data_IF_805500853919
#
_entry.id   IF_805500853919
#
_cell.length_a   1.000
_cell.length_b   1.000
_cell.length_c   1.000
_cell.angle_alpha   90.00
_cell.angle_beta   90.00
_cell.angle_gamma   90.00
#
_symmetry.space_group_name_H-M   'P 1'
#
loop_
_entity.id
_entity.type
_entity.pdbx_description
1 polymer ?
#
# COMPACT_ATOMS: atom_id res chain seq x y z
N UNK A 1 -79.83 -9.50 -1.44
CA UNK A 1 -79.49 -10.41 -3.07
C UNK A 1 -78.27 -9.80 -3.79
N UNK A 2 -77.85 -10.93 -4.55
CA UNK A 2 -76.98 -10.73 -5.31
C UNK A 2 -76.13 -9.50 -5.39
N UNK A 3 -74.31 -9.79 -5.84
CA UNK A 3 -73.38 -10.80 -6.38
C UNK A 3 -72.75 -10.65 -6.69
N UNK A 4 -71.53 -11.24 -6.58
CA UNK A 4 -69.72 -11.15 -6.70
C UNK A 4 -70.03 -11.22 -8.15
N UNK A 5 -68.38 -10.24 -8.11
CA UNK A 5 -67.93 -10.61 -9.56
C UNK A 5 -66.54 -9.81 -9.36
N UNK A 6 -65.42 -10.99 -9.00
CA UNK A 6 -64.25 -10.31 -9.28
C UNK A 6 -63.57 -10.07 -10.44
N UNK A 7 -62.72 -9.67 -10.36
CA UNK A 7 -61.54 -9.16 -11.58
C UNK A 7 -59.95 -8.86 -11.15
N UNK A 8 -59.28 -10.27 -11.21
CA UNK A 8 -58.26 -10.23 -11.03
C UNK A 8 -57.12 -9.55 -12.09
N UNK A 9 -56.53 -8.50 -11.84
CA UNK A 9 -55.76 -8.18 -12.98
C UNK A 9 -54.10 -8.45 -12.23
N UNK A 10 -53.45 -8.91 -13.41
CA UNK A 10 -51.99 -9.59 -13.28
C UNK A 10 -50.88 -8.87 -13.00
N UNK A 11 -50.13 -9.08 -12.15
CA UNK A 11 -48.63 -8.43 -11.89
C UNK A 11 -47.87 -8.99 -13.04
N UNK A 12 -46.86 -7.97 -13.16
CA UNK A 12 -46.30 -7.99 -13.94
C UNK A 12 -44.88 -8.59 -13.08
N UNK A 13 -44.41 -9.76 -13.56
CA UNK A 13 -43.04 -10.26 -12.83
C UNK A 13 -41.93 -9.65 -13.03
N UNK A 14 -41.59 -8.85 -12.50
CA UNK A 14 -39.72 -8.24 -12.24
C UNK A 14 -38.97 -9.36 -12.31
N UNK A 15 -38.31 -10.03 -13.38
CA UNK A 15 -37.38 -10.81 -13.26
C UNK A 15 -36.21 -9.93 -12.28
N UNK A 16 -36.39 -10.83 -10.83
CA UNK A 16 -35.21 -10.46 -10.22
C UNK A 16 -33.82 -10.63 -10.32
N UNK A 17 -32.86 -10.25 -10.94
CA UNK A 17 -31.78 -10.88 -11.06
C UNK A 17 -31.07 -10.69 -9.98
N UNK A 18 -31.03 -12.10 -9.33
CA UNK A 18 -29.89 -11.95 -7.89
C UNK A 18 -28.52 -11.41 -8.61
N UNK A 19 -28.33 -10.33 -7.94
CA UNK A 19 -26.76 -10.09 -8.56
C UNK A 19 -26.05 -10.70 -7.12
N UNK A 20 -24.90 -11.84 -7.99
CA UNK A 20 -23.75 -13.21 -7.31
C UNK A 20 -23.42 -12.50 -6.21
N UNK A 21 -23.81 -12.85 -4.81
CA UNK A 21 -23.02 -12.36 -3.37
C UNK A 21 -21.65 -12.43 -3.67
N UNK A 22 -21.22 -11.24 -3.64
CA UNK A 22 -19.71 -10.99 -3.83
C UNK A 22 -19.26 -11.99 -2.31
N UNK A 23 -18.56 -12.31 -3.08
CA UNK A 23 -17.90 -13.42 -1.71
C UNK A 23 -16.62 -12.78 -1.30
N UNK A 24 -16.88 -11.96 0.18
CA UNK A 24 -16.11 -11.46 1.16
C UNK A 24 -14.94 -12.49 1.22
N UNK A 25 -14.23 -11.57 0.83
CA UNK A 25 -12.85 -12.69 0.38
C UNK A 25 -12.26 -12.33 2.33
N UNK A 26 -11.84 -13.06 3.03
CA UNK A 26 -11.45 -13.55 4.10
C UNK A 26 -10.04 -12.42 4.12
N UNK A 27 -10.83 -11.40 5.26
CA UNK A 27 -9.26 -10.24 5.51
C UNK A 27 -8.02 -10.94 5.52
N UNK A 28 -7.04 -10.46 5.10
CA UNK A 28 -5.81 -11.30 5.66
C UNK A 28 -5.11 -10.62 6.79
N UNK A 29 -5.10 -10.88 7.67
CA UNK A 29 -4.45 -10.32 9.02
C UNK A 29 -3.24 -9.76 9.26
N UNK A 30 -3.12 -8.92 9.13
CA UNK A 30 -2.13 -7.92 10.07
C UNK A 30 -1.16 -8.02 11.36
N UNK A 31 -0.37 -8.92 10.79
CA UNK A 31 0.41 -8.99 12.20
C UNK A 31 1.68 -7.95 12.44
N UNK A 32 2.05 -7.53 11.51
CA UNK A 32 3.10 -6.12 11.27
C UNK A 32 3.07 -4.82 11.23
N UNK A 33 1.72 -4.70 11.92
CA UNK A 33 1.20 -3.23 11.62
C UNK A 33 1.87 -2.58 12.44
N UNK A 34 2.38 -3.04 14.20
CA UNK A 34 2.45 -2.20 15.05
C UNK A 34 3.56 -1.83 15.46
N UNK A 35 4.50 -3.14 14.64
CA UNK A 35 5.79 -3.59 14.63
C UNK A 35 6.37 -2.35 13.72
N UNK A 36 5.64 -2.32 12.26
CA UNK A 36 6.34 -1.42 11.20
C UNK A 36 6.20 -0.21 11.92
N UNK A 37 5.18 0.47 11.99
CA UNK A 37 5.15 1.94 12.72
C UNK A 37 6.50 1.95 13.82
N UNK A 38 6.00 1.10 15.11
CA UNK A 38 7.40 1.09 15.58
C UNK A 38 8.72 1.35 14.88
N UNK A 39 9.09 0.67 13.95
CA UNK A 39 10.10 0.31 13.00
C UNK A 39 10.49 2.10 12.51
N UNK A 40 9.49 2.33 11.73
CA UNK A 40 9.16 3.66 10.87
C UNK A 40 9.69 4.86 12.05
N UNK A 41 9.21 5.14 13.58
CA UNK A 41 9.01 5.95 14.34
C UNK A 41 10.45 5.89 14.89
N UNK A 42 11.30 5.10 15.09
CA UNK A 42 12.53 5.12 15.58
C UNK A 42 13.41 5.06 14.33
N UNK A 43 13.16 4.53 13.25
CA UNK A 43 15.09 5.11 11.95
C UNK A 43 14.53 5.85 11.26
N UNK A 44 13.54 5.25 10.09
CA UNK A 44 13.63 6.40 8.95
C UNK A 44 13.04 7.66 9.16
N UNK A 45 11.80 7.62 10.29
CA UNK A 45 11.51 9.20 10.20
C UNK A 45 12.23 10.06 10.92
N UNK A 46 13.24 9.33 11.64
CA UNK A 46 14.25 10.44 12.34
C UNK A 46 15.66 10.61 11.09
N UNK A 47 15.84 9.94 9.80
CA UNK A 47 16.31 10.03 9.31
C UNK A 47 16.50 11.93 8.29
N UNK A 48 17.71 11.86 8.19
CA UNK A 48 18.04 13.68 7.75
C UNK A 48 17.13 13.98 6.27
N UNK A 49 17.13 12.85 5.76
CA UNK A 49 16.41 13.17 4.46
C UNK A 49 15.28 12.55 4.16
N UNK A 50 14.11 12.36 5.61
CA UNK A 50 12.98 12.69 6.09
C UNK A 50 12.96 13.63 5.83
N UNK A 51 12.29 14.74 4.74
CA UNK A 51 11.97 15.88 4.77
C UNK A 51 10.59 16.02 4.09
N UNK A 52 10.24 17.04 5.20
CA UNK A 52 8.67 17.84 4.57
C UNK A 52 8.81 18.11 2.92
N UNK A 53 7.37 17.62 2.13
CA UNK A 53 7.36 18.20 1.33
C UNK A 53 5.96 18.68 0.95
N UNK A 54 5.57 19.09 -0.28
CA UNK A 54 4.88 20.17 -1.24
C UNK A 54 4.10 18.66 -2.05
N UNK A 55 2.60 18.86 -1.65
CA UNK A 55 2.07 18.26 -2.57
C UNK A 55 2.73 17.99 -4.34
N UNK A 56 2.80 19.13 -4.93
CA UNK A 56 4.04 18.95 -6.11
C UNK A 56 5.30 17.74 -5.87
N UNK A 57 5.78 17.73 -4.80
CA UNK A 57 7.10 17.38 -4.56
C UNK A 57 6.30 15.73 -3.76
N UNK A 58 5.47 15.69 -3.31
CA UNK A 58 4.94 14.27 -3.21
C UNK A 58 4.57 13.49 -4.35
N UNK A 59 4.18 14.58 -5.05
CA UNK A 59 3.61 13.54 -6.88
C UNK A 59 4.80 13.16 -7.46
N UNK A 60 5.67 14.31 -7.20
CA UNK A 60 6.81 13.71 -8.18
C UNK A 60 7.88 12.82 -7.71
N UNK A 61 7.77 12.64 -6.02
CA UNK A 61 8.36 11.54 -5.36
C UNK A 61 7.77 9.86 -5.93
N UNK A 62 5.97 9.86 -5.59
CA UNK A 62 5.47 8.77 -6.12
C UNK A 62 5.36 8.56 -7.40
N UNK A 63 5.37 9.33 -8.44
CA UNK A 63 5.39 9.11 -9.98
C UNK A 63 7.40 8.36 -10.19
N UNK A 64 7.70 8.96 -9.63
CA UNK A 64 9.14 8.39 -9.94
C UNK A 64 9.17 6.38 -9.77
N UNK A 65 8.38 6.16 -8.74
CA UNK A 65 8.08 5.17 -8.79
C UNK A 65 7.27 4.26 -9.48
N UNK A 66 5.76 4.84 -9.40
CA UNK A 66 4.50 4.69 -10.37
C UNK A 66 3.97 5.80 -10.54
N UNK A 67 4.28 5.78 -12.16
CA UNK A 67 4.31 7.06 -13.04
C UNK A 67 2.49 7.41 -13.10
N UNK A 68 1.66 6.07 -13.18
CA UNK A 68 0.54 6.33 -13.19
C UNK A 68 -0.38 6.68 -11.55
N UNK A 69 0.23 6.82 -10.62
CA UNK A 69 -0.32 7.05 -9.34
C UNK A 69 -1.76 8.59 -9.46
N UNK A 70 -2.17 8.65 -9.01
CA UNK A 70 -3.46 9.58 -8.21
C UNK A 70 -2.97 9.76 -7.15
N UNK A 71 -2.14 10.73 -6.71
CA UNK A 71 -1.85 11.91 -5.55
C UNK A 71 -2.64 12.88 -5.10
N UNK A 72 -3.56 12.57 -3.75
CA UNK A 72 -4.58 13.53 -3.89
C UNK A 72 -4.16 14.33 -2.24
N UNK A 73 -4.62 15.70 -2.17
CA UNK A 73 -4.45 17.03 -1.60
C UNK A 73 -4.69 15.95 0.26
N UNK A 74 -5.46 14.96 0.42
CA UNK A 74 -6.06 14.52 1.75
C UNK A 74 -6.64 15.41 2.72
N UNK A 75 -7.09 16.55 2.00
CA UNK A 75 -8.15 17.64 2.73
C UNK A 75 -9.06 17.03 3.80
N UNK A 76 -9.32 17.59 5.01
CA UNK A 76 -10.35 16.77 6.06
C UNK A 76 -9.62 14.88 6.68
N UNK A 77 -8.60 14.62 5.72
CA UNK A 77 -8.98 13.58 6.53
C UNK A 77 -7.37 13.65 7.70
N UNK A 78 -7.68 12.76 8.98
CA UNK A 78 -6.59 12.16 9.93
C UNK A 78 -5.34 11.49 9.71
N UNK A 79 -5.46 10.57 8.44
CA UNK A 79 -4.70 9.52 8.11
C UNK A 79 -4.23 9.76 6.74
N UNK A 80 -2.71 9.39 6.37
CA UNK A 80 -2.84 9.00 4.88
C UNK A 80 -3.44 8.11 4.57
N UNK A 81 -3.26 7.30 3.27
CA UNK A 81 -3.94 6.35 3.31
C UNK A 81 -3.85 5.68 1.35
N UNK A 82 -3.52 5.01 0.92
CA UNK A 82 -3.55 4.33 -0.38
C UNK A 82 -4.29 3.41 -0.64
N UNK A 83 -4.50 3.08 -1.59
CA UNK A 83 -5.38 1.81 -2.86
C UNK A 83 -4.84 1.04 -3.74
N UNK A 84 -4.17 0.18 -3.57
CA UNK A 84 -3.83 -0.56 -5.15
C UNK A 84 -4.50 -0.68 -6.01
N UNK A 85 -6.28 -1.13 -6.01
CA UNK A 85 -7.18 -1.01 -6.80
C UNK A 85 -7.22 0.58 -7.61
N UNK A 86 -7.39 1.27 -6.96
CA UNK A 86 -7.57 2.93 -7.77
C UNK A 86 -6.67 3.21 -7.92
N UNK A 87 -5.09 2.50 -7.51
CA UNK A 87 -3.85 3.55 -7.76
C UNK A 87 -3.29 4.56 -7.36
N UNK A 88 -4.02 4.80 -6.15
CA UNK A 88 -4.41 6.31 -5.11
C UNK A 88 -3.48 6.21 -4.09
N UNK A 89 -2.88 7.43 -3.89
CA UNK A 89 -2.00 7.95 -2.35
C UNK A 89 -3.21 9.25 -1.80
N UNK A 90 -3.43 9.39 -0.54
CA UNK A 90 -3.79 10.54 -0.28
C UNK A 90 -3.04 11.31 0.78
N UNK A 91 -2.73 12.36 0.90
CA UNK A 91 -1.67 12.40 1.91
C UNK A 91 -2.34 14.18 3.17
N UNK A 92 -2.73 14.12 3.66
CA UNK A 92 -3.16 15.19 4.54
C UNK A 92 -1.56 15.96 4.95
N UNK A 93 -1.59 17.19 5.06
CA UNK A 93 -0.27 18.27 5.21
C UNK A 93 0.51 17.66 5.89
N UNK A 94 0.44 17.38 7.35
CA UNK A 94 1.17 16.85 8.13
C UNK A 94 1.93 15.30 7.81
N UNK A 95 0.97 14.65 6.90
CA UNK A 95 1.97 13.45 6.63
C UNK A 95 2.86 13.62 5.39
N UNK A 96 2.73 14.91 4.65
CA UNK A 96 3.74 14.60 3.62
C UNK A 96 5.30 14.78 4.05
N UNK A 97 5.56 14.06 4.45
CA UNK A 97 7.48 13.40 4.56
C UNK A 97 7.72 12.30 3.72
N UNK A 98 8.95 12.30 3.32
CA UNK A 98 9.31 11.18 2.33
C UNK A 98 8.80 10.03 2.77
N UNK A 99 9.30 9.67 4.46
CA UNK A 99 8.87 7.95 4.81
C UNK A 99 7.76 7.98 4.02
N UNK A 100 7.01 8.63 4.71
CA UNK A 100 5.07 8.25 4.68
C UNK A 100 4.61 8.54 3.12
N UNK A 101 5.00 9.31 2.99
CA UNK A 101 4.96 9.12 0.79
C UNK A 101 5.21 7.86 0.23
N UNK A 102 6.72 7.07 0.53
CA UNK A 102 7.27 6.06 0.36
C UNK A 102 6.25 4.83 0.80
N UNK A 103 5.98 4.93 1.94
CA UNK A 103 5.13 4.06 2.61
C UNK A 103 3.57 4.17 1.71
N UNK A 104 3.01 5.19 1.32
CA UNK A 104 1.48 5.07 0.68
C UNK A 104 2.32 4.22 -0.50
N UNK A 105 2.99 4.63 -1.32
CA UNK A 105 3.56 4.47 -2.57
C UNK A 105 3.72 2.72 -2.69
N UNK A 106 4.10 1.74 -1.44
CA UNK A 106 4.66 0.97 -1.41
C UNK A 106 3.05 0.00 -1.21
N UNK A 107 2.27 0.40 -0.89
CA UNK A 107 0.85 -0.08 -0.97
C UNK A 107 -0.24 0.26 -2.46
N UNK A 108 0.88 1.09 -3.12
CA UNK A 108 0.06 1.21 -4.45
C UNK A 108 0.72 0.21 -5.07
N UNK A 109 1.55 -0.83 -5.03
CA UNK A 109 2.71 -2.15 -5.68
C UNK A 109 2.66 -2.82 -5.12
N UNK A 110 2.15 -3.45 -4.41
CA UNK A 110 1.85 -4.57 -3.36
C UNK A 110 0.24 -4.83 -3.24
N UNK A 111 -0.60 -6.04 -4.48
CA UNK A 111 -1.69 -6.38 -3.78
C UNK A 111 -2.08 -6.84 -2.84
N UNK A 112 -3.19 -5.72 -1.43
CA UNK A 112 -3.52 -6.12 -0.65
C UNK A 112 -4.68 -7.19 -0.80
N UNK A 113 -4.90 -7.43 -1.58
CA UNK A 113 -5.88 -9.45 -1.89
C UNK A 113 -5.31 -10.10 -2.18
N UNK A 114 -3.79 -10.12 -2.36
CA UNK A 114 -3.15 -11.63 -2.10
C UNK A 114 -2.27 -11.86 -0.95
N UNK A 115 -1.67 -10.32 -0.77
CA UNK A 115 -0.75 -10.24 0.49
C UNK A 115 -1.08 -9.46 1.69
N UNK A 116 -0.97 -9.91 3.00
CA UNK A 116 -1.77 -9.10 4.04
C UNK A 116 -0.81 -7.45 3.72
N UNK A 117 -1.64 -6.16 4.16
CA UNK A 117 -1.18 -4.85 4.33
C UNK A 117 0.12 -4.44 4.73
N UNK A 118 0.58 -5.00 5.52
CA UNK A 118 2.14 -4.98 6.03
C UNK A 118 2.67 -6.28 5.74
N UNK A 119 2.43 -6.89 4.67
CA UNK A 119 3.43 -8.20 4.57
C UNK A 119 4.91 -8.09 4.41
N UNK A 120 5.32 -9.49 4.40
CA UNK A 120 6.67 -9.15 4.16
C UNK A 120 7.49 -9.14 2.64
N UNK A 121 6.09 -9.10 1.69
CA UNK A 121 6.55 -8.37 0.51
C UNK A 121 6.21 -6.73 0.09
N UNK A 122 5.28 -5.98 1.23
CA UNK A 122 5.57 -4.80 1.46
C UNK A 122 6.89 -4.26 2.30
N UNK A 123 7.45 -4.54 3.53
CA UNK A 123 8.40 -4.50 3.82
C UNK A 123 9.54 -4.75 3.08
N UNK A 124 9.78 -5.74 2.53
CA UNK A 124 10.88 -5.77 1.58
C UNK A 124 10.80 -4.65 0.49
N UNK A 125 9.63 -4.35 -0.14
CA UNK A 125 9.20 -3.18 -0.84
C UNK A 125 9.66 -1.74 -0.51
N UNK A 126 9.32 -1.64 0.73
CA UNK A 126 9.68 -0.47 1.33
C UNK A 126 11.05 -0.12 1.63
N UNK A 127 11.61 -0.90 1.92
CA UNK A 127 13.35 -1.31 2.13
C UNK A 127 13.82 -0.58 1.20
N UNK A 128 13.43 -1.43 0.36
CA UNK A 128 13.77 -1.05 -1.56
C UNK A 128 13.86 0.80 -1.37
N UNK A 129 12.38 0.71 -1.34
CA UNK A 129 12.38 2.79 -2.00
C UNK A 129 13.03 3.39 -0.94
N UNK A 130 13.05 3.08 0.28
CA UNK A 130 14.32 3.60 1.70
C UNK A 130 15.21 4.37 0.82
N UNK A 131 16.02 2.75 1.04
CA UNK A 131 17.48 2.79 0.22
C UNK A 131 17.38 3.77 -1.16
N UNK A 132 17.08 3.67 -2.20
CA UNK A 132 16.84 4.00 -3.09
C UNK A 132 16.48 5.77 -3.02
N UNK A 133 16.13 6.58 -2.14
CA UNK A 133 16.24 7.79 -1.70
C UNK A 133 17.06 8.28 -0.41
N UNK A 134 18.18 7.23 -0.21
CA UNK A 134 19.09 7.70 0.78
C UNK A 134 18.75 7.53 2.24
N UNK A 135 17.35 7.05 2.39
CA UNK A 135 16.99 6.74 3.63
C UNK A 135 17.81 5.19 4.20
N UNK A 136 18.78 5.05 4.28
CA UNK A 136 20.08 4.38 4.83
C UNK A 136 20.36 2.70 3.62
N UNK A 137 20.51 2.13 3.85
CA UNK A 137 20.84 1.00 2.42
C UNK A 137 19.55 -0.09 2.88
N UNK A 138 19.52 -1.06 2.02
CA UNK A 138 18.78 -2.09 1.43
C UNK A 138 19.79 -2.56 2.96
N UNK A 139 20.85 -2.72 3.49
CA UNK A 139 21.56 -4.24 4.06
C UNK A 139 21.23 -3.23 5.86
N UNK A 140 21.30 -2.19 5.81
CA UNK A 140 20.91 -1.60 7.55
C UNK A 140 19.72 -1.45 7.47
N UNK A 141 18.85 -1.29 7.11
CA UNK A 141 17.03 -1.34 7.07
C UNK A 141 16.57 -2.73 7.17
N UNK A 142 17.27 -3.87 6.37
CA UNK A 142 16.74 -4.88 6.72
C UNK A 142 17.25 -5.58 8.05
N UNK A 143 18.81 -5.32 8.49
CA UNK A 143 19.48 -5.63 9.67
C UNK A 143 18.06 -5.05 10.96
N UNK A 144 17.90 -3.44 10.55
CA UNK A 144 16.74 -3.15 11.85
C UNK A 144 15.89 -3.78 11.61
N UNK A 145 14.98 -4.33 10.32
CA UNK A 145 13.54 -4.43 10.29
C UNK A 145 13.58 -5.89 11.10
N UNK A 146 15.07 -6.64 11.21
CA UNK A 146 14.85 -8.19 11.63
C UNK A 146 14.79 -8.09 13.04
N UNK A 147 15.52 -7.09 13.54
CA UNK A 147 15.60 -6.73 14.88
C UNK A 147 14.35 -6.10 15.57
N UNK A 148 13.89 -5.19 14.64
CA UNK A 148 12.32 -5.01 15.42
C UNK A 148 11.28 -6.38 15.11
N UNK A 149 11.37 -7.59 14.58
CA UNK A 149 11.10 -8.53 14.28
C UNK A 149 9.88 -8.55 13.77
N UNK A 150 9.88 -7.86 12.23
CA UNK A 150 9.47 -7.53 11.23
C UNK A 150 9.98 -9.22 10.13
N UNK A 151 9.49 -9.63 9.40
CA UNK A 151 9.24 -10.40 8.09
C UNK A 151 9.56 -9.60 6.67
N UNK A 152 9.97 -10.01 6.23
CA UNK A 152 10.88 -9.04 5.04
C UNK A 152 11.02 -10.11 3.97
N UNK A 153 10.47 -9.99 2.53
CA UNK A 153 10.71 -10.14 1.33
C UNK A 153 12.05 -9.85 0.63
N UNK A 154 13.28 -10.16 0.56
CA UNK A 154 14.48 -8.92 -0.41
C UNK A 154 14.44 -9.47 -1.57
N UNK A 155 13.63 -10.61 -2.25
CA UNK A 155 13.24 -10.67 -3.02
C UNK A 155 12.23 -9.85 -4.03
N UNK A 156 11.46 -9.10 -3.34
CA UNK A 156 10.53 -8.36 -3.80
C UNK A 156 11.00 -7.00 -4.01
N UNK A 157 12.06 -6.47 -3.88
CA UNK A 157 13.10 -5.30 -4.35
C UNK A 157 13.73 -5.71 -5.42
N UNK A 158 13.96 -6.91 -5.97
CA UNK A 158 14.58 -7.67 -6.90
C UNK A 158 13.15 -7.55 -8.46
N UNK A 159 12.29 -8.21 -7.60
CA UNK A 159 11.40 -8.23 -8.13
C UNK A 159 10.46 -7.20 -8.62
N UNK A 160 10.27 -6.24 -8.00
CA UNK A 160 9.25 -4.77 -8.13
C UNK A 160 9.24 -4.62 -9.75
N UNK A 161 7.95 -4.56 -10.54
CA UNK A 161 7.90 -3.87 -11.33
C UNK A 161 8.19 -2.85 -11.75
N UNK A 162 9.08 -1.64 -10.51
CA UNK A 162 9.44 -0.52 -10.87
C UNK A 162 10.56 -0.22 -11.55
N UNK A 163 11.14 0.26 -12.60
CA UNK A 163 12.33 0.23 -13.21
C UNK A 163 13.35 0.93 -12.43
N UNK A 164 13.11 1.73 -11.51
CA UNK A 164 13.72 2.49 -10.81
C UNK A 164 14.99 1.77 -9.73
N UNK A 165 13.81 0.71 -9.14
CA UNK A 165 14.72 -0.23 -8.23
C UNK A 165 15.68 -1.48 -9.04
N UNK A 166 15.12 -1.93 -9.91
CA UNK A 166 16.53 -3.04 -10.71
C UNK A 166 17.32 -2.24 -10.40
N UNK A 167 18.36 -1.56 -10.20
CA UNK A 167 19.53 -1.27 -9.91
C UNK A 167 20.20 -1.52 -8.32
N UNK A 168 19.25 -1.63 -7.56
CA UNK A 168 19.37 -1.83 -6.38
C UNK A 168 19.18 -3.19 -5.96
N UNK A 169 19.05 -4.32 -6.97
CA UNK A 169 18.87 -5.86 -7.12
C UNK A 169 20.07 -6.47 -7.30
N UNK A 170 20.99 -5.60 -8.09
CA UNK A 170 22.24 -6.50 -8.10
C UNK A 170 23.16 -6.47 -7.05
N UNK A 171 22.50 -5.42 -5.92
CA UNK A 171 23.64 -5.62 -4.45
C UNK A 171 22.74 -7.22 -3.36
N UNK A 172 21.48 -7.64 -4.04
CA UNK A 172 20.85 -8.29 -2.95
C UNK A 172 21.62 -10.10 -2.88
N UNK A 173 22.12 -10.13 -4.44
CA UNK A 173 22.72 -11.40 -4.59
C UNK A 173 23.94 -11.97 -3.37
N UNK A 174 24.16 -10.99 -3.19
CA UNK A 174 25.05 -11.43 -1.31
C UNK A 174 24.56 -11.39 0.26
N UNK A 175 23.15 -11.17 -0.23
CA UNK A 175 22.55 -11.29 0.95
C UNK A 175 21.51 -12.28 1.11
N UNK A 176 21.09 -12.93 0.09
CA UNK A 176 20.73 -14.35 -0.09
C UNK A 176 21.00 -15.71 0.71
N UNK A 177 22.89 -15.50 1.15
CA UNK A 177 23.65 -16.18 1.58
C UNK A 177 23.89 -16.44 2.97
N UNK A 178 23.29 -15.37 3.72
CA UNK A 178 23.80 -14.90 4.97
C UNK A 178 21.95 -15.00 6.06
#
# INVERSE_FOLDING_TARGET
>A
MQGIFSFVRAGKATTGGVRPAQKVRPTLRDFQRQKLYRFEEHLPMKHPFNVALSLAGCTELARRYNPEIDVRDGRGRRHAGASYQDNLITLPRWSRQTVIVLHEVAHTLVDDTLYPHHGAEFVGLFIGLLAREGLGTVESNSQAARQARLKLDPIWIARSRVPALRQISEQIDLLAHL
#
